data_IF_150522697554
#
_entry.id   IF_150522697554
#
_cell.length_a   1.000
_cell.length_b   1.000
_cell.length_c   1.000
_cell.angle_alpha   90.00
_cell.angle_beta   90.00
_cell.angle_gamma   90.00
#
_symmetry.space_group_name_H-M   'P 1'
#
loop_
_entity.id
_entity.type
_entity.pdbx_description
1 polymer ?
#
# COMPACT_ATOMS: atom_id res chain seq x y z
N UNK A 1 -26.12 -11.65 9.40
CA UNK A 1 -25.05 -12.52 9.32
C UNK A 1 -24.15 -11.72 10.41
N UNK A 2 -23.46 -12.48 11.13
CA UNK A 2 -22.41 -12.11 12.06
C UNK A 2 -21.29 -11.59 11.24
N UNK A 3 -20.52 -10.80 11.91
CA UNK A 3 -19.52 -9.86 11.80
C UNK A 3 -18.44 -11.25 11.13
N UNK A 4 -17.91 -12.06 11.94
CA UNK A 4 -17.16 -13.17 11.79
C UNK A 4 -17.34 -14.04 10.53
N UNK A 5 -18.61 -14.67 10.16
CA UNK A 5 -18.98 -15.42 9.00
C UNK A 5 -19.21 -13.96 7.99
N UNK A 6 -19.61 -13.02 7.91
CA UNK A 6 -19.48 -11.91 6.80
C UNK A 6 -17.72 -12.06 6.50
N UNK A 7 -17.01 -11.81 7.21
CA UNK A 7 -15.54 -11.65 7.28
C UNK A 7 -14.86 -12.79 6.85
N UNK A 8 -15.03 -14.24 6.98
CA UNK A 8 -14.88 -15.36 6.18
C UNK A 8 -15.62 -15.37 5.09
N UNK A 9 -17.17 -14.78 4.79
CA UNK A 9 -16.83 -15.03 3.45
C UNK A 9 -16.40 -14.20 2.10
N UNK A 10 -16.31 -13.13 2.72
CA UNK A 10 -15.66 -12.12 2.02
C UNK A 10 -13.93 -12.69 1.75
N UNK A 11 -13.52 -13.05 2.70
CA UNK A 11 -12.09 -14.07 2.66
C UNK A 11 -11.86 -15.09 1.27
N UNK A 12 -12.64 -15.79 1.93
CA UNK A 12 -13.18 -17.06 0.77
C UNK A 12 -13.52 -16.41 -0.91
N UNK A 13 -14.13 -15.16 -0.78
CA UNK A 13 -14.30 -14.74 -2.01
C UNK A 13 -13.08 -13.62 -3.11
N UNK A 14 -12.57 -13.05 -1.83
CA UNK A 14 -11.37 -12.63 -2.21
C UNK A 14 -10.02 -13.12 -2.81
N UNK A 15 -9.75 -14.32 -1.83
CA UNK A 15 -8.90 -15.80 -2.19
C UNK A 15 -8.98 -16.78 -2.36
N UNK A 16 -8.33 -17.27 -3.83
CA UNK A 16 -9.07 -18.36 -3.95
C UNK A 16 -8.51 -19.72 -3.60
N UNK A 17 -7.08 -19.37 -2.77
CA UNK A 17 -5.95 -20.59 -2.28
C UNK A 17 -6.39 -20.08 -0.66
N UNK A 18 -5.77 -21.06 -0.20
CA UNK A 18 -5.88 -21.23 1.65
C UNK A 18 -4.49 -20.29 1.79
N UNK A 19 -3.42 -20.20 1.03
CA UNK A 19 -2.08 -19.74 0.88
C UNK A 19 -2.29 -18.45 1.01
N UNK A 20 -2.84 -17.77 -0.22
CA UNK A 20 -3.60 -16.58 0.01
C UNK A 20 -4.23 -15.76 1.10
N UNK A 21 -4.96 -16.26 1.61
CA UNK A 21 -5.69 -16.73 2.98
C UNK A 21 -4.95 -15.87 4.21
N UNK A 22 -3.97 -17.42 4.24
CA UNK A 22 -3.06 -17.05 5.15
C UNK A 22 -1.67 -15.66 5.21
N UNK A 23 -1.20 -15.71 4.02
CA UNK A 23 -0.28 -14.55 3.61
C UNK A 23 -0.84 -13.14 3.78
N UNK A 24 -2.25 -12.69 3.51
CA UNK A 24 -3.05 -11.85 3.97
C UNK A 24 -3.22 -11.31 5.22
N UNK A 25 -3.94 -12.40 5.87
CA UNK A 25 -3.75 -12.60 7.83
C UNK A 25 -2.18 -12.08 8.15
N UNK A 26 -1.24 -12.49 7.58
CA UNK A 26 0.17 -12.09 7.96
C UNK A 26 0.41 -11.08 8.14
N UNK A 27 -0.04 -10.14 6.64
CA UNK A 27 -0.03 -8.77 6.13
C UNK A 27 -0.58 -7.62 7.13
N UNK A 28 -1.96 -8.06 7.32
CA UNK A 28 -3.14 -7.55 7.98
C UNK A 28 -2.39 -7.88 10.00
N UNK A 29 -1.96 -8.46 9.56
CA UNK A 29 -1.25 -9.00 11.49
C UNK A 29 -0.29 -7.74 11.83
N UNK A 30 0.73 -7.69 10.29
CA UNK A 30 1.89 -6.99 10.65
C UNK A 30 1.14 -5.29 10.41
N UNK A 31 0.42 -5.03 9.45
CA UNK A 31 -0.12 -3.75 9.43
C UNK A 31 -0.52 -3.01 10.60
N UNK A 32 -0.91 -3.83 12.23
CA UNK A 32 -1.19 -3.01 13.00
C UNK A 32 -0.11 -2.32 13.47
N UNK A 33 1.32 -2.09 13.00
CA UNK A 33 2.56 -1.44 13.28
C UNK A 33 2.31 -0.03 12.17
N UNK A 34 2.83 1.17 12.79
CA UNK A 34 3.15 2.44 12.21
C UNK A 34 4.58 2.05 11.12
N UNK A 35 4.56 2.67 10.82
CA UNK A 35 5.93 2.22 9.22
C UNK A 35 6.35 1.51 8.73
N UNK A 36 7.81 1.93 8.12
CA UNK A 36 7.63 0.82 6.68
C UNK A 36 7.70 -0.67 7.45
N UNK A 37 7.48 -1.75 6.44
CA UNK A 37 7.61 -3.14 6.68
C UNK A 37 7.65 -3.93 5.69
N UNK A 38 8.64 -4.86 6.00
CA UNK A 38 8.77 -5.93 5.30
C UNK A 38 7.94 -7.37 5.12
N UNK A 39 6.78 -7.57 3.97
CA UNK A 39 6.00 -8.28 4.49
C UNK A 39 6.29 -9.65 3.76
N UNK A 40 7.43 -9.84 2.63
CA UNK A 40 7.76 -10.96 2.32
C UNK A 40 9.11 -10.81 1.77
N UNK A 41 9.89 -11.74 1.76
CA UNK A 41 11.43 -11.11 0.77
C UNK A 41 11.04 -10.29 -0.43
N UNK A 42 11.73 -9.33 -0.26
CA UNK A 42 11.85 -8.28 -1.24
C UNK A 42 10.27 -7.57 -1.76
N UNK A 43 9.50 -7.15 -0.82
CA UNK A 43 8.37 -6.66 -0.72
C UNK A 43 8.09 -6.08 0.73
N UNK A 44 8.46 -4.51 0.37
CA UNK A 44 8.23 -3.63 1.17
C UNK A 44 7.00 -2.87 0.97
N UNK A 45 6.27 -2.42 2.25
CA UNK A 45 5.01 -1.38 2.69
C UNK A 45 5.96 0.03 3.26
N UNK A 46 5.79 1.12 2.49
CA UNK A 46 5.95 2.13 2.71
C UNK A 46 5.06 3.03 3.25
N UNK A 47 4.75 3.45 4.01
CA UNK A 47 3.78 4.41 4.98
C UNK A 47 3.67 5.50 4.54
N UNK A 48 2.41 5.60 3.64
CA UNK A 48 2.61 7.24 2.33
C UNK A 48 1.23 8.11 2.73
N UNK A 49 0.82 8.01 3.67
CA UNK A 49 -0.43 8.85 4.65
C UNK A 49 -1.00 9.88 3.87
N UNK A 50 -2.01 10.52 3.96
CA UNK A 50 -3.24 11.74 3.06
C UNK A 50 -4.15 11.80 2.91
N UNK A 51 -3.56 10.71 1.63
CA UNK A 51 -4.89 10.19 1.27
C UNK A 51 -5.93 9.57 1.81
N UNK A 52 -5.56 8.96 2.43
CA UNK A 52 -6.17 8.23 3.56
C UNK A 52 -4.75 7.94 5.16
N UNK A 53 -5.35 7.73 6.18
CA UNK A 53 -4.73 8.19 7.19
C UNK A 53 -3.56 6.51 7.20
N UNK A 54 -4.15 5.80 6.70
CA UNK A 54 -3.61 4.15 6.57
C UNK A 54 -3.01 3.99 5.32
N UNK A 55 -2.97 4.56 4.47
CA UNK A 55 -2.48 4.65 3.15
C UNK A 55 -0.94 4.23 3.46
N UNK A 56 -0.79 2.96 2.39
CA UNK A 56 0.44 2.39 1.57
C UNK A 56 0.82 2.26 0.52
N UNK A 57 2.11 3.01 0.22
CA UNK A 57 2.61 2.36 -0.88
C UNK A 57 3.81 1.02 -0.85
N UNK A 58 4.11 0.56 -2.47
CA UNK A 58 4.68 -1.06 -2.08
C UNK A 58 5.93 -1.39 -3.21
N UNK A 59 6.61 -1.54 -2.96
CA UNK A 59 8.16 -2.02 -3.86
C UNK A 59 7.76 -2.94 -3.59
N UNK A 60 8.68 -3.88 -4.81
CA UNK A 60 8.73 -5.20 -5.33
C UNK A 60 10.24 -4.76 -6.00
N UNK A 61 10.94 -5.64 -5.34
CA UNK A 61 12.59 -6.37 -5.41
C UNK A 61 12.50 -7.89 -5.78
N UNK A 62 12.40 -7.79 -7.47
CA UNK A 62 12.15 -9.08 -8.31
C UNK A 62 13.98 -9.45 -8.35
N UNK A 63 14.06 -10.65 -8.86
CA UNK A 63 15.53 -11.00 -9.32
C UNK A 63 15.78 -10.75 -10.58
N UNK A 64 17.27 -10.19 -10.98
CA UNK A 64 17.00 -9.77 -12.52
C UNK A 64 16.40 -8.59 -13.25
N UNK A 65 16.12 -7.60 -12.13
CA UNK A 65 15.12 -6.28 -12.82
C UNK A 65 15.75 -5.11 -11.79
N UNK A 66 15.04 -4.36 -12.51
CA UNK A 66 14.49 -3.29 -11.57
C UNK A 66 14.05 -3.25 -10.78
N UNK A 67 13.62 -2.27 -9.22
CA UNK A 67 12.46 -2.40 -8.60
C UNK A 67 11.49 -1.89 -9.30
N UNK A 68 9.97 -2.32 -8.54
CA UNK A 68 8.96 -1.72 -8.81
C UNK A 68 8.17 -1.02 -7.79
N UNK A 69 8.24 0.53 -7.52
CA UNK A 69 7.04 0.92 -7.06
C UNK A 69 5.58 1.16 -7.31
N UNK A 70 4.75 0.72 -6.58
CA UNK A 70 3.15 0.81 -6.66
C UNK A 70 3.11 2.04 -5.86
N UNK A 71 2.48 2.88 -6.32
CA UNK A 71 2.31 4.25 -5.77
C UNK A 71 0.82 4.12 -4.87
N UNK A 72 -0.09 3.49 -5.39
CA UNK A 72 -1.45 3.09 -5.20
C UNK A 72 -2.54 4.52 -5.36
N UNK A 73 -2.91 5.01 -4.48
CA UNK A 73 -3.65 6.07 -4.40
C UNK A 73 -2.87 7.51 -4.05
N UNK A 74 -1.67 7.21 -3.15
CA UNK A 74 -0.56 7.85 -2.97
C UNK A 74 -0.55 8.96 -4.35
N UNK A 75 -0.16 9.08 -5.46
CA UNK A 75 -0.22 9.60 -6.55
C UNK A 75 -0.98 8.73 -7.95
N UNK A 76 -1.65 9.09 -8.56
CA UNK A 76 -2.55 8.53 -9.26
C UNK A 76 -2.18 7.75 -11.01
N UNK A 77 -1.23 9.30 -11.22
CA UNK A 77 -0.33 9.36 -12.24
C UNK A 77 0.57 9.43 -12.11
N UNK A 78 1.61 9.56 -14.02
CA UNK A 78 3.14 9.97 -13.90
C UNK A 78 2.99 11.53 -13.53
N UNK A 79 1.68 12.40 -14.83
CA UNK A 79 1.62 13.60 -14.66
C UNK A 79 1.21 14.01 -12.74
N UNK A 80 0.52 13.95 -12.10
CA UNK A 80 0.56 13.88 -10.60
C UNK A 80 1.99 13.87 -10.27
N UNK A 81 2.68 12.81 -10.11
CA UNK A 81 3.68 12.62 -9.86
C UNK A 81 4.99 14.13 -10.74
N UNK A 82 4.96 14.49 -12.09
CA UNK A 82 5.58 15.31 -12.49
C UNK A 82 5.12 16.88 -11.96
N UNK A 83 3.87 17.10 -12.08
CA UNK A 83 3.16 18.44 -11.36
C UNK A 83 3.26 18.56 -10.08
N UNK A 84 3.59 17.66 -9.42
CA UNK A 84 3.54 17.79 -7.74
C UNK A 84 2.06 18.16 -7.01
N UNK A 85 1.25 17.00 -8.31
CA UNK A 85 0.15 17.57 -7.88
C UNK A 85 -1.27 16.22 -7.32
N UNK A 86 -1.50 15.93 -5.91
CA UNK A 86 -2.20 15.26 -4.93
C UNK A 86 -3.56 15.00 -5.74
N UNK A 87 -4.10 14.14 -5.35
CA UNK A 87 -5.91 13.78 -5.55
C UNK A 87 -6.43 14.63 -4.64
N UNK A 88 -7.83 15.04 -5.26
CA UNK A 88 -9.06 15.80 -4.39
C UNK A 88 -9.14 15.24 -3.47
N UNK A 89 -9.29 13.84 -3.38
CA UNK A 89 -10.14 12.80 -2.78
C UNK A 89 -8.84 12.90 -1.39
N UNK A 90 -8.43 13.85 -0.11
CA UNK A 90 -7.40 13.03 0.74
C UNK A 90 -8.09 13.59 2.00
N UNK A 91 -7.57 13.14 3.29
CA UNK A 91 -8.08 13.37 4.23
C UNK A 91 -6.85 14.49 4.70
N UNK A 92 -5.68 14.39 4.32
CA UNK A 92 -4.74 14.96 4.93
C UNK A 92 -3.76 15.78 4.23
N UNK A 93 -4.53 17.06 3.10
CA UNK A 93 -3.34 17.52 1.92
C UNK A 93 -1.41 17.48 2.17
N UNK A 94 -1.44 17.96 3.54
CA UNK A 94 0.09 18.12 3.81
C UNK A 94 0.22 16.84 3.88
N UNK A 95 0.24 15.73 4.79
CA UNK A 95 0.39 14.44 4.53
C UNK A 95 0.54 13.76 3.28
N UNK A 96 -0.67 14.18 2.42
CA UNK A 96 -0.77 13.73 0.93
C UNK A 96 0.77 14.27 0.39
N UNK A 97 1.21 15.40 0.35
CA UNK A 97 2.25 16.08 -0.55
C UNK A 97 3.71 15.44 -0.26
N UNK A 98 3.80 15.22 1.27
CA UNK A 98 4.91 14.82 1.75
C UNK A 98 5.05 13.14 1.15
N UNK A 99 3.97 12.19 1.31
CA UNK A 99 3.97 11.23 0.83
C UNK A 99 4.40 11.46 -0.41
N UNK A 100 3.90 12.14 -1.75
CA UNK A 100 4.48 12.20 -2.39
C UNK A 100 5.85 12.63 -3.05
N UNK A 101 6.70 13.57 -2.37
CA UNK A 101 7.24 13.53 -2.40
C UNK A 101 8.57 12.67 -1.59
N UNK A 102 8.36 12.17 -0.96
CA UNK A 102 8.59 10.56 -0.50
C UNK A 102 9.15 9.33 -1.33
N UNK A 103 7.53 9.54 -2.13
CA UNK A 103 7.86 8.39 -3.20
C UNK A 103 8.91 8.93 -4.37
N UNK A 104 9.00 10.19 -4.32
CA UNK A 104 10.06 10.38 -5.50
C UNK A 104 11.81 9.91 -4.92
N UNK A 105 11.79 10.07 -3.62
CA UNK A 105 13.06 10.20 -2.84
C UNK A 105 13.13 8.72 -3.25
N UNK A 106 12.21 7.01 -2.90
CA UNK A 106 12.25 5.90 -2.68
C UNK A 106 12.48 5.27 -4.54
N UNK A 107 11.83 6.31 -5.20
CA UNK A 107 12.21 5.73 -6.81
C UNK A 107 13.58 6.15 -7.40
N UNK A 108 13.97 7.70 -6.57
CA UNK A 108 15.65 7.48 -7.72
C UNK A 108 16.75 6.68 -7.33
#
# INVERSE_FOLDING_TARGET
>A
INNKELTKTVKKLLFKTEEQRTTFELIVANLKQTGDIEIAKGMTLFETPGHTDGHYSLLIELPNRNPMLFTEDAVYSQQSLDLNCISSFHLDPVASHRALERIKEIAE
#
